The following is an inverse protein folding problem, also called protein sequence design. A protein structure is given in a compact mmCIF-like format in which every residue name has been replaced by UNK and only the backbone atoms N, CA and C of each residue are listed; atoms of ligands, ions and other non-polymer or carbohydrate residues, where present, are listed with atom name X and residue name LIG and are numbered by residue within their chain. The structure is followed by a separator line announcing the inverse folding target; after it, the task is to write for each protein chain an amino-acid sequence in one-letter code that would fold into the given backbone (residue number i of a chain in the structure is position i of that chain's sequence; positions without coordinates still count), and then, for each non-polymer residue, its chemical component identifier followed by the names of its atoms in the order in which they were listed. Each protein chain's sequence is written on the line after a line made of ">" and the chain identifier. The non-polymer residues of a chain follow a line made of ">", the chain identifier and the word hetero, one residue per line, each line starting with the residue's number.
data_IF_767906875969
#
_entry.id   IF_767906875969
#
_cell.length_a   1.000
_cell.length_b   1.000
_cell.length_c   1.000
_cell.angle_alpha   90.00
_cell.angle_beta   90.00
_cell.angle_gamma   90.00
#
_symmetry.space_group_name_H-M   'P 1'
#
loop_
_entity.id
_entity.type
_entity.pdbx_description
1 polymer ?
#
# COMPACT_ATOMS: atom_id res chain seq x y z
N UNK A 1 50.16 -67.55 -10.52
CA UNK A 1 48.59 -67.59 -9.68
C UNK A 1 48.55 -66.34 -9.69
N UNK A 2 47.61 -65.11 -10.55
CA UNK A 2 47.53 -64.14 -10.12
C UNK A 2 45.55 -63.96 -10.50
N UNK A 3 45.24 -63.75 -8.70
CA UNK A 3 44.24 -63.32 -8.59
C UNK A 3 43.55 -61.91 -9.26
N UNK A 4 42.41 -61.78 -9.59
CA UNK A 4 42.87 -60.88 -10.03
C UNK A 4 40.95 -59.97 -9.76
N UNK A 5 40.93 -58.90 -8.62
CA UNK A 5 39.44 -58.74 -7.74
C UNK A 5 39.16 -57.51 -8.69
N UNK A 6 37.75 -57.97 -9.29
CA UNK A 6 36.87 -56.92 -9.69
C UNK A 6 36.10 -56.24 -8.56
N UNK A 7 36.66 -54.75 -8.36
CA UNK A 7 35.71 -54.31 -7.81
C UNK A 7 34.47 -53.30 -8.77
N UNK A 8 33.49 -54.21 -7.71
CA UNK A 8 32.13 -53.29 -8.90
C UNK A 8 31.30 -51.87 -7.87
N UNK A 9 31.59 -51.18 -8.36
CA UNK A 9 31.38 -49.58 -8.23
C UNK A 9 29.66 -49.85 -8.45
N UNK A 10 29.03 -50.26 -7.09
CA UNK A 10 27.71 -49.50 -7.68
C UNK A 10 26.95 -48.16 -7.65
N UNK A 11 26.83 -47.86 -8.46
CA UNK A 11 26.36 -46.21 -8.70
C UNK A 11 25.05 -46.38 -8.27
N UNK A 12 25.03 -45.49 -6.75
CA UNK A 12 23.70 -45.06 -6.22
C UNK A 12 23.21 -44.30 -6.86
N UNK A 13 22.45 -43.98 -7.60
CA UNK A 13 21.23 -43.07 -8.06
C UNK A 13 20.68 -42.56 -7.10
N UNK A 14 20.95 -41.60 -6.32
CA UNK A 14 20.09 -40.42 -5.50
C UNK A 14 18.57 -39.96 -6.97
N UNK A 15 17.72 -40.42 -6.98
CA UNK A 15 16.65 -39.90 -7.71
C UNK A 15 16.51 -38.46 -6.88
N UNK A 16 17.00 -37.28 -7.18
CA UNK A 16 16.17 -36.19 -6.32
C UNK A 16 14.94 -35.75 -6.89
N UNK A 17 13.29 -35.99 -5.82
CA UNK A 17 12.63 -36.32 -5.76
C UNK A 17 12.51 -34.27 -6.31
N UNK A 18 12.22 -34.17 -7.33
CA UNK A 18 12.15 -32.50 -7.54
C UNK A 18 10.51 -32.05 -6.90
N UNK A 19 10.67 -31.39 -5.33
CA UNK A 19 9.88 -30.54 -5.52
C UNK A 19 9.05 -29.94 -6.27
N UNK A 20 7.70 -30.27 -5.96
CA UNK A 20 6.97 -29.32 -6.72
C UNK A 20 6.99 -27.47 -6.99
N UNK A 21 7.66 -26.94 -7.57
CA UNK A 21 7.64 -25.76 -7.73
C UNK A 21 6.74 -24.68 -7.71
N UNK A 22 6.20 -24.59 -5.84
CA UNK A 22 5.49 -23.78 -5.54
C UNK A 22 5.37 -21.99 -5.88
N UNK A 23 6.14 -21.48 -6.51
CA UNK A 23 6.33 -20.76 -7.08
C UNK A 23 7.11 -20.44 -8.83
N UNK A 24 6.99 -19.16 -9.20
CA UNK A 24 7.12 -18.85 -10.47
C UNK A 24 7.91 -17.93 -10.63
N UNK A 25 8.82 -17.48 -11.23
CA UNK A 25 9.59 -16.09 -11.84
C UNK A 25 9.59 -15.44 -13.24
N UNK A 26 9.34 -14.26 -13.64
CA UNK A 26 9.59 -13.75 -14.67
C UNK A 26 9.93 -12.22 -14.64
N UNK A 27 10.54 -12.48 -15.92
CA UNK A 27 11.61 -10.83 -15.63
C UNK A 27 11.05 -10.08 -17.28
N UNK A 28 10.53 -9.06 -17.48
CA UNK A 28 10.25 -8.41 -18.47
C UNK A 28 10.45 -7.02 -18.83
N UNK A 29 11.15 -6.86 -20.01
CA UNK A 29 11.76 -5.69 -20.56
C UNK A 29 10.56 -4.88 -20.49
N UNK A 30 10.53 -3.36 -19.82
CA UNK A 30 10.20 -2.09 -19.93
C UNK A 30 10.76 -1.17 -20.62
N UNK A 31 10.09 0.13 -20.87
CA UNK A 31 10.72 1.41 -21.04
C UNK A 31 10.73 2.37 -19.29
N UNK A 32 11.79 3.25 -19.53
CA UNK A 32 11.81 4.46 -17.87
C UNK A 32 10.55 4.42 -17.33
N UNK A 33 9.21 4.22 -17.69
CA UNK A 33 8.12 4.92 -16.82
C UNK A 33 6.82 3.70 -17.54
N UNK A 34 6.79 2.75 -16.95
CA UNK A 34 5.75 1.62 -17.36
C UNK A 34 4.74 1.43 -16.09
N UNK A 35 3.73 1.19 -16.79
CA UNK A 35 2.37 0.81 -15.77
C UNK A 35 2.62 -0.78 -15.26
N UNK A 36 2.32 -0.85 -14.10
CA UNK A 36 2.14 -2.31 -13.36
C UNK A 36 0.50 -2.07 -12.79
N UNK A 37 -0.04 -2.99 -12.90
CA UNK A 37 -1.43 -2.97 -12.80
C UNK A 37 -0.91 -4.95 -11.71
N UNK A 38 -1.90 -5.36 -10.62
CA UNK A 38 -1.05 -6.41 -10.02
C UNK A 38 -2.83 -6.49 -9.03
N UNK A 39 -3.22 -7.91 -8.85
CA UNK A 39 -4.56 -7.65 -8.74
C UNK A 39 -4.13 -9.66 -8.08
N UNK A 40 -4.67 -9.45 -6.91
CA UNK A 40 -4.93 -10.92 -5.93
C UNK A 40 -6.21 -10.97 -5.27
N UNK A 41 -6.37 -12.55 -4.46
CA UNK A 41 -7.85 -12.84 -3.98
C UNK A 41 -7.51 -12.50 -2.86
N UNK A 42 -5.83 -12.69 -2.21
CA UNK A 42 -6.11 -12.92 -0.52
C UNK A 42 -4.56 -12.70 -0.12
N UNK A 43 -3.78 -12.77 -1.27
CA UNK A 43 -2.00 -12.98 -1.40
C UNK A 43 -1.43 -11.59 -1.51
N UNK A 44 -0.08 -10.82 -0.46
CA UNK A 44 0.36 -9.96 -0.29
C UNK A 44 0.99 -9.56 -1.62
N UNK A 45 1.06 -8.37 -1.70
CA UNK A 45 1.56 -7.56 -2.97
C UNK A 45 2.39 -6.77 -2.10
N UNK A 46 3.98 -7.01 -2.68
CA UNK A 46 4.94 -6.25 -2.35
C UNK A 46 5.65 -5.97 -3.47
N UNK A 47 6.15 -4.44 -3.73
CA UNK A 47 6.72 -3.51 -4.80
C UNK A 47 8.15 -3.09 -4.43
N UNK A 48 9.05 -3.40 -4.78
CA UNK A 48 10.75 -2.62 -4.37
C UNK A 48 10.80 -1.80 -5.88
N UNK A 49 11.92 -1.11 -5.52
CA UNK A 49 12.59 -0.24 -6.21
C UNK A 49 13.96 -1.52 -6.93
N UNK A 50 14.08 -1.10 -8.23
CA UNK A 50 15.10 -2.07 -8.49
C UNK A 50 15.34 -0.89 -9.79
N UNK A 51 16.92 -1.63 -10.16
CA UNK A 51 17.30 -0.84 -11.40
C UNK A 51 17.07 -1.23 -12.73
N UNK A 52 17.09 -0.32 -13.51
CA UNK A 52 17.24 -0.78 -15.09
C UNK A 52 15.84 -0.37 -15.15
N UNK A 53 15.42 -0.95 -16.46
CA UNK A 53 13.98 -1.12 -17.00
C UNK A 53 13.37 -2.40 -17.53
N UNK A 54 13.37 -3.24 -16.53
CA UNK A 54 12.78 -4.76 -16.16
C UNK A 54 12.10 -4.71 -15.31
N UNK A 55 11.21 -5.14 -15.40
CA UNK A 55 9.60 -5.74 -14.00
C UNK A 55 10.20 -7.03 -13.97
N UNK A 56 10.50 -7.44 -12.60
CA UNK A 56 11.28 -9.34 -12.14
C UNK A 56 9.73 -9.12 -11.05
N UNK A 57 9.15 -10.45 -11.36
CA UNK A 57 7.88 -10.82 -10.28
C UNK A 57 8.52 -11.97 -10.27
N UNK A 58 8.05 -12.34 -8.87
CA UNK A 58 8.12 -13.65 -8.19
C UNK A 58 6.32 -13.82 -7.74
N UNK A 59 5.87 -14.94 -8.28
CA UNK A 59 4.94 -15.23 -7.26
C UNK A 59 4.69 -16.81 -6.57
N UNK A 60 4.38 -16.65 -5.44
CA UNK A 60 4.74 -17.87 -4.66
C UNK A 60 3.47 -18.23 -3.99
N UNK A 61 3.00 -19.01 -4.33
CA UNK A 61 1.72 -20.22 -4.41
C UNK A 61 1.40 -20.93 -3.63
N UNK A 62 0.37 -20.55 -2.72
CA UNK A 62 0.26 -21.59 -1.36
C UNK A 62 -1.57 -22.12 -1.70
N UNK A 63 -1.39 -23.56 -1.47
CA UNK A 63 -2.76 -24.08 -1.26
C UNK A 63 -3.31 -23.90 0.01
N UNK A 64 -4.70 -23.49 0.06
CA UNK A 64 -5.33 -23.32 1.02
C UNK A 64 -5.77 -24.63 1.66
N UNK A 65 -6.20 -24.68 2.74
CA UNK A 65 -6.67 -26.19 3.90
C UNK A 65 -7.90 -26.81 2.92
N UNK A 66 -8.77 -26.26 2.85
CA UNK A 66 -9.97 -27.10 1.67
C UNK A 66 -9.59 -26.76 0.13
N UNK A 67 -8.32 -26.72 -0.20
CA UNK A 67 -8.26 -27.14 -1.51
C UNK A 67 -8.55 -29.01 -2.05
N UNK A 68 -9.69 -28.92 -2.56
CA UNK A 68 -9.59 -30.78 -2.73
C UNK A 68 -9.28 -30.18 -4.04
N UNK A 69 -9.11 -32.30 -4.84
CA UNK A 69 -8.48 -32.32 -5.84
C UNK A 69 -7.14 -32.37 -6.75
N UNK A 70 -6.88 -31.87 -7.43
CA UNK A 70 -5.64 -32.03 -8.18
C UNK A 70 -4.86 -30.89 -7.90
N UNK A 71 -4.44 -30.15 -6.52
CA UNK A 71 -4.13 -29.56 -6.48
C UNK A 71 -2.18 -29.27 -7.27
N UNK A 72 -2.11 -30.30 -7.04
CA UNK A 72 -0.39 -30.22 -8.02
C UNK A 72 -0.44 -29.48 -9.35
N UNK A 73 -1.49 -30.77 -10.03
CA UNK A 73 -1.51 -30.53 -11.67
C UNK A 73 -1.90 -28.80 -11.79
N UNK A 74 -2.89 -28.07 -10.82
CA UNK A 74 -3.43 -26.70 -11.35
C UNK A 74 -2.06 -25.96 -10.65
N UNK A 75 -1.62 -26.11 -9.91
CA UNK A 75 -0.11 -25.32 -8.75
C UNK A 75 0.87 -25.28 -10.52
N UNK A 76 0.78 -26.46 -10.95
CA UNK A 76 2.01 -26.68 -12.27
C UNK A 76 1.30 -25.97 -13.27
N UNK A 77 -0.08 -26.13 -13.77
CA UNK A 77 -0.66 -25.14 -14.82
C UNK A 77 0.07 -23.27 -14.15
N UNK A 78 -0.45 -23.36 -13.10
CA UNK A 78 0.09 -21.79 -13.04
C UNK A 78 1.76 -21.43 -12.97
N UNK A 79 2.53 -22.14 -12.62
CA UNK A 79 3.67 -22.26 -12.70
C UNK A 79 4.50 -22.23 -14.48
N UNK A 80 3.58 -23.20 -14.99
CA UNK A 80 4.14 -22.94 -16.30
C UNK A 80 3.47 -21.65 -17.40
N UNK A 81 2.37 -21.16 -17.14
CA UNK A 81 1.76 -20.25 -17.55
C UNK A 81 1.33 -19.36 -16.39
N UNK A 82 2.06 -18.58 -16.00
CA UNK A 82 1.54 -17.89 -14.74
C UNK A 82 0.63 -16.50 -14.99
N UNK A 83 -0.11 -16.21 -14.52
CA UNK A 83 -1.55 -15.12 -14.33
C UNK A 83 -0.26 -13.58 -15.69
N UNK A 84 0.31 -13.35 -16.41
CA UNK A 84 1.24 -12.44 -16.69
C UNK A 84 1.07 -11.93 -17.64
N UNK A 85 0.60 -10.75 -18.50
CA UNK A 85 0.39 -10.14 -19.27
C UNK A 85 1.20 -8.51 -19.84
N UNK A 86 2.05 -8.95 -20.78
CA UNK A 86 2.64 -7.83 -21.04
C UNK A 86 2.03 -7.26 -22.59
N UNK A 87 1.51 -5.66 -22.65
CA UNK A 87 1.11 -5.79 -23.76
C UNK A 87 1.69 -3.07 -23.89
N UNK A 88 3.18 -3.58 -24.68
CA UNK A 88 4.15 -2.45 -24.55
C UNK A 88 4.53 -2.19 -23.37
N UNK A 89 3.97 -1.11 -22.80
CA UNK A 89 5.27 -0.69 -21.66
C UNK A 89 3.72 -1.06 -20.19
N UNK A 90 2.74 -1.50 -20.61
CA UNK A 90 2.08 -2.07 -19.90
C UNK A 90 2.24 -3.39 -19.05
N UNK A 91 2.17 -3.63 -17.76
CA UNK A 91 2.29 -4.73 -17.44
C UNK A 91 1.50 -5.28 -16.18
N UNK A 92 0.31 -6.40 -16.79
CA UNK A 92 -0.55 -6.82 -15.90
C UNK A 92 -0.83 -8.54 -15.00
N UNK A 93 -0.54 -8.15 -13.83
CA UNK A 93 -0.48 -9.01 -12.88
C UNK A 93 -1.47 -9.97 -12.52
N UNK A 94 -2.43 -10.94 -12.73
CA UNK A 94 -3.07 -11.77 -11.97
C UNK A 94 -4.51 -11.02 -11.84
N UNK A 95 -4.71 -10.39 -13.24
CA UNK A 95 -5.95 -10.16 -13.74
C UNK A 95 -6.68 -11.46 -14.97
N UNK A 96 -7.36 -11.67 -14.72
CA UNK A 96 -8.52 -12.53 -15.72
C UNK A 96 -8.22 -13.86 -15.68
N UNK A 97 -8.03 -14.27 -14.25
CA UNK A 97 -7.85 -15.61 -13.58
C UNK A 97 -8.96 -16.36 -14.03
N UNK A 98 -9.06 -17.95 -14.28
CA UNK A 98 -9.90 -18.80 -14.05
C UNK A 98 -10.36 -18.98 -12.73
N UNK A 99 -11.54 -18.70 -12.05
CA UNK A 99 -12.07 -19.37 -10.84
C UNK A 99 -11.80 -20.73 -10.48
N UNK A 100 -11.97 -21.63 -11.54
CA UNK A 100 -11.66 -23.00 -11.24
C UNK A 100 -10.17 -23.40 -10.60
N UNK A 101 -9.29 -22.48 -11.44
CA UNK A 101 -7.77 -22.96 -11.39
C UNK A 101 -7.11 -22.44 -10.49
N UNK A 102 -7.61 -21.05 -9.90
CA UNK A 102 -7.48 -20.67 -8.56
C UNK A 102 -8.31 -20.80 -7.37
N UNK A 103 -9.15 -21.71 -7.37
CA UNK A 103 -9.99 -21.79 -6.04
C UNK A 103 -8.94 -22.12 -5.18
N UNK A 104 -8.96 -21.70 -3.62
CA UNK A 104 -8.11 -22.33 -2.86
C UNK A 104 -7.09 -22.01 -2.90
N UNK A 105 -6.52 -21.24 -3.70
CA UNK A 105 -4.91 -20.87 -4.26
C UNK A 105 -4.91 -19.64 -4.03
N UNK A 106 -3.52 -19.21 -3.40
CA UNK A 106 -3.67 -18.03 -3.10
C UNK A 106 -2.16 -17.28 -3.91
N UNK A 107 -1.87 -16.36 -4.19
CA UNK A 107 -0.54 -16.03 -5.06
C UNK A 107 -0.27 -14.25 -3.84
N UNK A 108 1.16 -14.98 -3.67
CA UNK A 108 2.28 -13.92 -2.86
C UNK A 108 2.68 -13.12 -4.20
N UNK A 109 2.83 -12.04 -4.25
CA UNK A 109 3.35 -11.21 -5.57
C UNK A 109 4.73 -10.39 -4.64
N UNK A 110 6.06 -10.59 -5.25
CA UNK A 110 7.51 -9.90 -4.81
C UNK A 110 7.97 -9.53 -6.35
N UNK A 111 7.50 -8.41 -6.09
CA UNK A 111 7.86 -7.55 -7.50
C UNK A 111 8.98 -6.24 -7.63
N UNK A 112 9.97 -6.19 -8.05
CA UNK A 112 10.98 -5.40 -8.51
C UNK A 112 10.88 -4.40 -9.72
N UNK A 113 10.55 -3.01 -9.54
CA UNK A 113 10.48 -2.47 -10.63
C UNK A 113 10.75 -1.21 -10.81
N UNK A 114 11.13 -0.70 -11.88
CA UNK A 114 12.22 0.83 -12.08
C UNK A 114 11.06 1.92 -11.26
N UNK A 115 11.91 2.87 -10.31
CA UNK A 115 11.57 3.86 -9.71
C UNK A 115 10.22 4.51 -10.33
N UNK A 116 10.35 4.70 -11.80
CA UNK A 116 9.34 5.88 -12.12
C UNK A 116 7.74 4.87 -12.59
N UNK A 117 7.82 3.96 -12.29
CA UNK A 117 6.79 3.30 -11.88
C UNK A 117 5.03 3.60 -11.92
N UNK A 118 4.17 3.32 -12.85
CA UNK A 118 2.83 4.09 -12.38
C UNK A 118 2.38 2.79 -11.49
N UNK A 119 1.73 2.63 -10.25
CA UNK A 119 1.09 1.31 -9.78
C UNK A 119 0.19 1.23 -9.62
N UNK A 120 -0.93 0.17 -9.56
CA UNK A 120 -2.53 0.16 -9.49
C UNK A 120 -2.62 -1.35 -8.79
N UNK A 121 -2.56 -1.41 -7.66
CA UNK A 121 -2.10 -2.52 -7.07
C UNK A 121 -3.38 -2.75 -6.14
N UNK A 122 -3.70 -4.11 -6.08
CA UNK A 122 -5.22 -4.94 -5.29
C UNK A 122 -5.26 -5.89 -5.24
N UNK A 123 -5.54 -5.99 -3.41
CA UNK A 123 -5.31 -7.48 -2.91
C UNK A 123 -6.73 -7.24 -2.33
N UNK A 124 -7.23 -8.57 -2.16
CA UNK A 124 -8.75 -8.39 -1.40
C UNK A 124 -8.91 -8.84 0.04
N UNK A 125 -7.77 -9.49 0.34
CA UNK A 125 -7.41 -9.77 2.15
C UNK A 125 -5.65 -9.72 2.40
N UNK A 126 -4.96 -9.50 1.72
CA UNK A 126 -3.68 -9.42 2.26
C UNK A 126 -3.14 -8.03 2.40
N UNK A 127 -1.78 -7.99 2.63
CA UNK A 127 -1.24 -6.98 2.51
C UNK A 127 -0.78 -6.07 1.12
N UNK A 128 -0.36 -4.96 0.99
CA UNK A 128 -0.65 -4.29 -0.31
C UNK A 128 1.08 -3.60 0.35
N UNK A 129 2.17 -3.54 -0.07
CA UNK A 129 3.52 -2.94 0.99
C UNK A 129 3.93 -2.08 -0.90
N UNK A 130 4.70 -0.90 -0.94
CA UNK A 130 5.50 -0.50 -2.01
C UNK A 130 6.75 0.21 -1.23
N UNK A 131 7.83 0.21 -1.90
CA UNK A 131 9.11 0.90 -1.45
C UNK A 131 10.07 1.41 -2.09
N UNK A 132 10.15 3.06 -2.47
CA UNK A 132 11.27 3.23 -3.22
C UNK A 132 10.84 3.70 -4.35
N UNK A 133 9.54 4.05 -4.93
CA UNK A 133 8.80 3.79 -5.98
C UNK A 133 7.50 4.84 -6.62
N UNK A 134 7.23 4.88 -7.75
CA UNK A 134 6.04 5.24 -7.95
C UNK A 134 5.83 7.16 -7.64
N UNK A 135 5.66 7.04 -9.64
CA UNK A 135 5.51 8.31 -10.35
C UNK A 135 3.60 8.50 -10.05
N UNK A 136 3.02 7.32 -9.82
CA UNK A 136 2.05 7.11 -9.30
C UNK A 136 1.66 6.09 -8.38
N UNK A 137 0.46 6.55 -7.07
CA UNK A 137 0.40 4.89 -6.45
C UNK A 137 -1.47 4.86 -6.04
N UNK A 138 -1.80 3.79 -6.74
CA UNK A 138 -3.27 3.53 -6.45
C UNK A 138 -3.53 2.08 -5.75
N UNK A 139 -2.96 2.09 -4.60
CA UNK A 139 -3.19 0.83 -3.73
C UNK A 139 -4.30 0.33 -2.96
N UNK A 140 -4.92 -0.64 -2.91
CA UNK A 140 -5.93 -0.84 -2.28
C UNK A 140 -6.15 -2.37 -1.67
N UNK A 141 -6.28 -2.64 -0.27
CA UNK A 141 -6.61 -3.68 0.12
C UNK A 141 -8.28 -4.02 0.64
N UNK A 142 -8.94 -4.73 0.63
CA UNK A 142 -10.07 -5.01 1.07
C UNK A 142 -9.56 -5.39 2.76
N UNK A 143 -9.06 -6.15 3.34
CA UNK A 143 -9.10 -6.05 4.70
C UNK A 143 -7.60 -5.97 5.28
N UNK A 144 -6.06 -6.51 4.46
CA UNK A 144 -5.07 -5.64 5.06
C UNK A 144 -4.86 -4.29 5.03
N UNK A 145 -3.76 -4.53 5.37
CA UNK A 145 -2.82 -2.73 5.33
C UNK A 145 -2.62 -2.58 4.32
N UNK A 146 -2.26 -1.27 3.85
CA UNK A 146 -1.77 -0.66 2.63
C UNK A 146 -0.53 0.48 3.05
N UNK A 147 0.58 0.06 2.48
CA UNK A 147 1.98 0.88 3.38
C UNK A 147 3.06 1.45 2.16
N UNK A 148 3.01 2.53 1.85
CA UNK A 148 3.80 3.19 1.00
C UNK A 148 5.05 4.10 1.26
N UNK A 149 6.00 3.21 1.15
CA UNK A 149 7.23 4.26 1.54
C UNK A 149 7.97 4.51 0.42
N UNK A 150 8.89 6.17 0.67
CA UNK A 150 9.42 6.44 -0.50
C UNK A 150 8.51 7.10 -1.52
N UNK A 151 7.57 7.44 -1.46
CA UNK A 151 6.83 8.09 -2.99
C UNK A 151 7.00 9.36 -3.58
N UNK A 152 7.53 9.11 -5.06
CA UNK A 152 7.85 9.93 -5.61
C UNK A 152 6.51 10.82 -6.71
N UNK A 153 5.28 10.86 -6.46
CA UNK A 153 4.34 11.09 -6.89
C UNK A 153 2.78 11.04 -6.29
N UNK A 154 1.80 11.88 -6.89
CA UNK A 154 0.90 11.77 -6.00
C UNK A 154 0.17 10.08 -5.22
N UNK A 155 -0.37 9.69 -4.71
CA UNK A 155 -0.74 8.50 -3.64
C UNK A 155 -2.07 8.68 -3.30
N UNK A 156 -3.16 7.51 -3.96
CA UNK A 156 -4.62 7.39 -3.46
C UNK A 156 -4.40 5.62 -2.86
N UNK A 157 -4.46 5.42 -1.37
CA UNK A 157 -4.44 4.25 -0.57
C UNK A 157 -5.66 4.33 -0.21
N UNK A 158 -6.49 2.77 -0.14
CA UNK A 158 -7.55 2.39 0.29
C UNK A 158 -7.24 0.91 0.57
N UNK A 159 -8.08 1.29 2.46
CA UNK A 159 -8.30 -0.37 2.83
C UNK A 159 -9.79 -0.10 3.39
N UNK A 160 -10.32 -1.18 3.38
CA UNK A 160 -11.66 -1.53 3.67
C UNK A 160 -11.95 -1.53 5.61
N UNK A 161 -10.63 -2.07 6.28
CA UNK A 161 -10.21 -2.80 7.53
C UNK A 161 -8.91 -2.46 8.08
N UNK A 162 -7.88 -2.65 7.60
CA UNK A 162 -6.65 -2.33 7.31
C UNK A 162 -6.11 -0.89 7.63
N UNK A 163 -5.10 -1.01 8.80
CA UNK A 163 -3.95 1.41 8.40
C UNK A 163 -3.50 0.94 7.37
N UNK A 164 -3.56 1.97 6.95
CA UNK A 164 -3.01 3.00 5.73
C UNK A 164 -1.83 3.70 6.32
N UNK A 165 -0.70 3.28 5.41
CA UNK A 165 0.62 4.17 6.48
C UNK A 165 1.53 4.58 4.56
N UNK A 166 1.71 5.95 5.43
CA UNK A 166 2.51 6.77 4.02
C UNK A 166 3.65 7.39 4.26
N UNK A 167 4.76 7.10 4.03
CA UNK A 167 5.78 7.51 4.45
C UNK A 167 6.96 8.62 3.54
N UNK A 168 7.40 9.60 3.56
CA UNK A 168 8.49 10.06 2.61
C UNK A 168 8.35 10.28 1.94
N UNK A 169 6.90 11.17 1.74
CA UNK A 169 6.53 12.15 -0.13
C UNK A 169 7.34 13.06 -0.49
N UNK A 170 8.29 12.66 -1.78
CA UNK A 170 8.85 13.53 -2.49
C UNK A 170 8.15 14.60 -2.78
N UNK A 171 6.76 14.65 -3.33
CA UNK A 171 5.71 15.72 -3.72
C UNK A 171 4.67 15.44 -4.13
N UNK A 172 2.93 15.40 -3.82
CA UNK A 172 2.35 15.45 -4.29
C UNK A 172 0.83 15.62 -3.73
N UNK A 173 -0.22 15.13 -3.98
CA UNK A 173 -1.39 15.52 -3.40
C UNK A 173 -1.95 13.75 -2.85
N UNK A 174 -2.28 13.55 -1.22
CA UNK A 174 -2.26 12.51 -0.99
C UNK A 174 -4.06 12.16 -0.98
N UNK A 175 -4.65 10.67 -1.09
CA UNK A 175 -5.52 10.06 -0.50
C UNK A 175 -5.63 8.86 0.33
N UNK A 176 -5.82 8.81 1.18
CA UNK A 176 -6.07 8.16 2.38
C UNK A 176 -7.49 7.91 2.73
N UNK A 177 -8.31 6.46 2.54
CA UNK A 177 -9.18 6.08 3.16
C UNK A 177 -8.74 4.58 3.45
N UNK A 178 -9.63 4.44 4.78
CA UNK A 178 -9.88 3.48 5.22
C UNK A 178 -11.57 3.42 6.26
N UNK A 179 -12.19 1.87 6.52
CA UNK A 179 -13.24 1.86 7.39
C UNK A 179 -13.21 1.92 8.57
N UNK A 180 -11.77 0.85 9.02
CA UNK A 180 -12.04 0.88 10.53
C UNK A 180 -10.34 1.43 11.17
N UNK A 181 -9.83 1.00 10.08
CA UNK A 181 -8.15 1.30 10.17
C UNK A 181 -7.59 2.71 10.85
N UNK A 182 -6.83 2.91 11.03
CA UNK A 182 -5.84 4.48 11.27
C UNK A 182 -5.24 4.39 10.12
N UNK A 183 -5.17 6.20 9.90
CA UNK A 183 -3.93 6.37 8.98
C UNK A 183 -3.24 7.50 9.51
N UNK A 184 -1.85 7.13 8.76
CA UNK A 184 -0.50 7.73 9.43
C UNK A 184 -0.15 8.00 7.99
N UNK A 185 0.41 9.44 7.75
CA UNK A 185 0.91 9.81 6.78
C UNK A 185 2.55 11.23 7.23
N UNK A 186 3.34 10.91 7.24
CA UNK A 186 4.44 10.77 7.52
C UNK A 186 5.52 11.63 6.21
N UNK A 187 6.19 12.84 6.34
CA UNK A 187 6.48 13.61 5.74
C UNK A 187 5.61 13.89 4.09
N UNK A 188 4.30 14.45 4.80
CA UNK A 188 3.66 15.45 3.62
C UNK A 188 4.11 16.38 2.43
N UNK A 189 3.72 16.51 1.58
CA UNK A 189 4.40 17.49 0.87
C UNK A 189 3.66 17.80 -0.50
N UNK A 190 2.52 18.54 0.10
CA UNK A 190 1.18 18.64 -0.64
C UNK A 190 -0.32 18.91 -0.39
N UNK A 191 -1.11 18.34 -1.03
CA UNK A 191 -2.86 18.50 -0.29
C UNK A 191 -2.80 17.44 0.14
N UNK A 192 -4.09 17.21 1.00
CA UNK A 192 -4.30 15.78 2.04
C UNK A 192 -5.33 15.46 1.94
N UNK A 193 -6.23 14.35 1.67
CA UNK A 193 -7.49 13.71 2.11
C UNK A 193 -7.16 12.70 2.52
N UNK A 194 -7.35 12.36 4.00
CA UNK A 194 -7.44 11.46 5.16
C UNK A 194 -8.90 11.07 5.48
N UNK A 195 -9.29 9.85 5.53
CA UNK A 195 -10.47 9.45 6.01
C UNK A 195 -10.71 7.92 6.67
N UNK A 196 -11.30 8.13 7.87
CA UNK A 196 -11.15 7.08 8.50
C UNK A 196 -12.88 6.42 9.31
N UNK A 197 -13.29 5.55 9.06
CA UNK A 197 -14.95 5.51 9.63
C UNK A 197 -14.61 5.39 11.53
N UNK A 198 -13.23 4.58 11.84
CA UNK A 198 -13.28 4.40 13.51
C UNK A 198 -11.89 5.01 13.88
N UNK A 199 -10.55 4.69 13.28
CA UNK A 199 -9.27 4.59 13.30
C UNK A 199 -9.21 6.35 13.10
N UNK A 200 -8.09 6.52 13.95
CA UNK A 200 -7.04 7.72 14.05
C UNK A 200 -6.85 8.05 12.89
N UNK A 201 -6.35 9.57 12.62
CA UNK A 201 -5.86 9.88 11.68
C UNK A 201 -4.12 10.79 12.15
N UNK A 202 -3.67 10.97 11.70
CA UNK A 202 -2.10 11.02 12.42
C UNK A 202 -1.50 11.20 10.98
N UNK A 203 -0.77 12.50 10.90
CA UNK A 203 -0.22 13.49 9.95
C UNK A 203 0.67 14.05 9.97
N UNK A 204 1.90 14.32 9.44
CA UNK A 204 2.53 15.47 9.57
C UNK A 204 3.30 15.67 8.26
N UNK A 205 4.08 17.10 8.43
CA UNK A 205 4.74 17.27 6.68
C UNK A 205 4.53 18.99 6.53
N UNK A 206 4.27 19.33 5.45
CA UNK A 206 4.46 20.08 5.08
C UNK A 206 2.56 20.38 3.90
N UNK A 207 1.89 21.11 4.27
CA UNK A 207 0.87 21.45 3.78
C UNK A 207 0.71 22.76 2.47
N UNK A 208 1.06 22.36 0.97
CA UNK A 208 1.53 23.30 0.23
C UNK A 208 -0.26 22.93 -0.72
N UNK A 209 -1.64 22.67 -0.31
CA UNK A 209 -2.59 22.40 -0.89
C UNK A 209 -3.51 22.16 0.10
N UNK A 210 -5.27 22.02 -0.16
CA UNK A 210 -6.05 21.85 0.28
C UNK A 210 -6.07 20.60 1.43
N UNK A 211 -6.38 20.83 2.46
CA UNK A 211 -6.10 19.64 3.45
C UNK A 211 -8.20 19.17 3.80
N UNK A 212 -8.46 17.84 4.10
CA UNK A 212 -9.68 17.77 4.52
C UNK A 212 -9.60 15.98 5.46
N UNK A 213 -9.01 16.16 6.68
CA UNK A 213 -9.25 15.14 7.93
C UNK A 213 -10.74 14.66 8.02
N UNK A 214 -10.76 13.89 7.99
CA UNK A 214 -12.13 13.10 8.40
C UNK A 214 -12.07 11.68 9.34
N UNK A 215 -12.53 11.86 10.49
CA UNK A 215 -12.56 10.26 11.39
C UNK A 215 -14.09 10.43 11.91
N UNK A 216 -15.08 9.23 11.75
CA UNK A 216 -15.76 9.19 12.29
C UNK A 216 -15.82 8.78 14.50
N UNK A 217 -14.94 8.51 14.75
CA UNK A 217 -14.90 8.30 16.00
C UNK A 217 -13.92 8.44 16.61
N UNK A 218 -12.45 8.30 15.85
CA UNK A 218 -10.82 8.68 15.86
C UNK A 218 -10.46 10.07 16.95
N UNK A 219 -9.06 9.97 17.37
CA UNK A 219 -8.37 11.26 16.83
C UNK A 219 -7.79 11.75 15.80
N UNK A 220 -7.86 13.47 16.15
CA UNK A 220 -7.27 13.42 14.58
C UNK A 220 -6.12 14.34 15.09
N UNK A 221 -4.72 14.10 14.44
CA UNK A 221 -3.84 14.81 14.92
C UNK A 221 -3.09 15.37 13.83
N UNK A 222 -2.84 16.59 13.56
CA UNK A 222 -1.73 17.31 12.34
C UNK A 222 -0.85 17.97 13.09
N UNK A 223 0.45 18.05 12.95
CA UNK A 223 1.98 18.26 13.01
C UNK A 223 2.69 18.97 11.72
N UNK A 224 2.28 19.91 11.61
CA UNK A 224 2.76 21.52 10.85
C UNK A 224 4.03 21.65 11.17
N UNK A 225 4.51 22.31 10.14
CA UNK A 225 5.78 23.38 10.61
C UNK A 225 5.10 24.41 11.12
N UNK A 226 5.99 25.21 11.87
CA UNK A 226 5.24 26.36 12.72
C UNK A 226 5.12 27.36 12.14
N UNK A 227 5.98 27.98 10.81
CA UNK A 227 5.55 28.47 9.61
C UNK A 227 4.15 28.32 9.26
N UNK A 228 3.40 27.61 8.97
CA UNK A 228 2.44 26.29 8.22
C UNK A 228 1.29 28.22 8.59
N UNK A 229 0.72 28.18 6.83
CA UNK A 229 -0.49 28.94 7.32
C UNK A 229 -1.51 28.46 6.41
N UNK A 230 -2.72 28.66 7.77
CA UNK A 230 -4.24 27.99 6.42
C UNK A 230 -5.12 28.78 6.88
N UNK A 231 -6.43 28.68 6.32
CA UNK A 231 -7.82 29.01 6.93
C UNK A 231 -7.91 27.64 7.53
N UNK A 232 -8.27 27.72 8.88
CA UNK A 232 -8.85 26.63 9.57
C UNK A 232 -10.15 26.19 9.47
N UNK A 233 -11.05 25.55 9.55
CA UNK A 233 -11.90 24.87 9.75
C UNK A 233 -12.46 23.64 10.92
N UNK A 234 -12.45 23.61 12.19
CA UNK A 234 -12.23 22.08 13.02
C UNK A 234 -13.71 22.09 13.88
N UNK A 235 -14.65 21.02 13.31
CA UNK A 235 -15.27 19.78 14.21
C UNK A 235 -15.10 19.05 15.12
N UNK A 236 -16.17 18.91 16.02
CA UNK A 236 -15.69 17.69 16.52
C UNK A 236 -17.33 17.49 17.32
N UNK A 237 -18.00 16.07 17.53
CA UNK A 237 -19.20 15.61 18.03
C UNK A 237 -19.12 15.98 19.61
N UNK A 238 -17.92 15.08 20.02
CA UNK A 238 -17.76 15.12 21.50
C UNK A 238 -16.40 15.24 22.03
N UNK A 239 -15.23 15.47 21.41
CA UNK A 239 -14.16 15.62 21.58
C UNK A 239 -13.94 17.51 21.88
N UNK A 240 -12.33 17.60 21.93
CA UNK A 240 -11.88 19.19 22.26
C UNK A 240 -11.19 19.11 21.09
N UNK A 241 -10.87 20.48 20.71
CA UNK A 241 -10.33 20.77 19.81
C UNK A 241 -8.95 22.01 20.28
N UNK A 242 -7.90 21.46 20.26
CA UNK A 242 -6.29 21.96 20.32
C UNK A 242 -5.59 22.62 19.24
N UNK A 243 -5.59 23.91 18.75
CA UNK A 243 -4.95 24.44 18.17
C UNK A 243 -3.18 25.06 18.97
N UNK A 244 -2.21 24.97 18.41
CA UNK A 244 -1.06 25.09 19.02
C UNK A 244 0.09 25.81 18.11
N UNK A 245 -0.68 27.37 17.61
CA UNK A 245 -0.02 28.07 16.89
C UNK A 245 0.01 29.39 17.57
N UNK A 246 1.44 30.11 16.99
CA UNK A 246 1.45 31.57 17.27
C UNK A 246 -0.04 32.69 17.21
N UNK A 247 -0.48 32.33 16.04
CA UNK A 247 -1.36 33.32 15.98
C UNK A 247 -2.68 32.23 15.43
N UNK A 248 -3.25 31.10 16.28
CA UNK A 248 -4.62 30.44 15.99
C UNK A 248 -5.78 31.40 16.73
N UNK A 249 -6.72 30.96 16.07
CA UNK A 249 -8.44 31.41 15.91
C UNK A 249 -8.40 31.01 17.29
N UNK A 250 -9.01 32.55 18.51
CA UNK A 250 -9.29 31.89 19.66
C UNK A 250 -10.45 31.16 19.62
N UNK A 251 -10.71 30.12 20.77
CA UNK A 251 -11.75 29.50 21.17
C UNK A 251 -12.89 30.03 22.17
N UNK A 252 -14.06 30.54 21.87
CA UNK A 252 -14.65 30.86 22.94
C UNK A 252 -15.49 29.74 23.66
N UNK A 253 -15.97 29.93 25.05
CA UNK A 253 -16.09 28.63 25.68
C UNK A 253 -17.35 28.41 25.28
N UNK A 254 -18.14 28.83 24.74
CA UNK A 254 -19.44 28.72 24.29
C UNK A 254 -19.07 27.64 22.63
N UNK A 255 -17.98 27.73 22.40
CA UNK A 255 -17.49 27.22 20.87
C UNK A 255 -17.17 25.62 21.01
N UNK A 256 -16.49 25.16 22.37
CA UNK A 256 -15.59 23.67 22.09
C UNK A 256 -15.78 23.00 20.95
N UNK A 257 -16.50 22.93 20.30
CA UNK A 257 -16.75 21.73 19.32
C UNK A 257 -16.56 22.09 17.67
N UNK A 258 -16.07 23.35 17.76
CA UNK A 258 -16.22 24.03 16.25
C UNK A 258 -15.21 25.22 16.95
N UNK A 259 -14.17 25.54 15.35
CA UNK A 259 -13.06 26.61 15.51
C UNK A 259 -12.95 26.93 13.98
N UNK A 260 -13.16 28.18 13.82
CA UNK A 260 -12.66 28.25 12.42
C UNK A 260 -12.00 29.90 12.36
N UNK A 261 -10.61 29.93 11.56
CA UNK A 261 -10.12 31.41 11.23
C UNK A 261 -9.16 31.30 10.64
N UNK A 262 -7.91 31.72 10.22
CA UNK A 262 -6.78 32.08 9.57
C UNK A 262 -6.11 31.89 10.42
N UNK A 263 -4.76 30.92 10.46
CA UNK A 263 -3.90 30.68 11.60
C UNK A 263 -2.51 31.11 10.83
N UNK A 264 -1.51 31.94 11.41
CA UNK A 264 -0.59 32.96 10.68
C UNK A 264 -0.85 33.48 9.28
N UNK A 265 -1.90 34.52 9.51
CA UNK A 265 -2.66 35.27 8.15
C UNK A 265 -2.90 34.13 6.95
N UNK A 266 -3.77 33.02 7.40
CA UNK A 266 -4.28 32.27 6.11
C UNK A 266 -3.94 31.59 5.24
N UNK A 267 -4.38 30.61 4.47
CA UNK A 267 -3.67 30.21 3.47
C UNK A 267 -4.44 29.22 2.71
N UNK A 268 -4.37 27.99 2.50
CA UNK A 268 -5.28 26.89 1.63
C UNK A 268 -5.78 26.42 2.92
N UNK A 269 -7.14 26.07 2.19
CA UNK A 269 -8.31 25.43 3.84
C UNK A 269 -8.10 24.45 3.92
N UNK A 270 -8.02 24.23 5.46
CA UNK A 270 -7.70 23.12 6.08
C UNK A 270 -9.37 22.56 6.88
N UNK A 271 -9.58 21.30 6.53
CA UNK A 271 -10.99 21.03 7.08
C UNK A 271 -10.82 19.85 7.60
N UNK A 272 -10.98 19.79 9.33
CA UNK A 272 -10.86 18.68 9.83
C UNK A 272 -12.00 18.53 10.70
N UNK A 273 -12.76 17.46 10.85
CA UNK A 273 -14.08 16.72 11.63
C UNK A 273 -14.31 15.38 12.33
N UNK A 274 -14.24 15.56 13.28
CA UNK A 274 -14.49 14.00 13.68
C UNK A 274 -15.60 13.85 14.49
N UNK A 275 -16.13 12.93 14.54
CA UNK A 275 -17.29 12.18 15.23
C UNK A 275 -17.34 12.75 16.79
N UNK A 276 -16.64 11.91 17.34
CA UNK A 276 -16.46 11.66 18.48
C UNK A 276 -14.48 11.63 19.17
N UNK A 277 -13.63 11.96 18.25
CA UNK A 277 -12.40 12.43 19.17
C UNK A 277 -11.99 13.76 19.36
N UNK A 278 -10.62 13.87 19.50
CA UNK A 278 -10.11 15.20 19.78
C UNK A 278 -9.72 15.66 18.63
N UNK A 279 -9.39 16.41 18.28
CA UNK A 279 -8.37 17.46 17.42
C UNK A 279 -7.37 18.16 17.77
N UNK A 280 -6.15 17.78 17.23
CA UNK A 280 -5.04 18.25 17.66
C UNK A 280 -4.23 18.84 16.63
N UNK A 281 -4.16 20.06 16.52
CA UNK A 281 -2.89 20.77 15.42
C UNK A 281 -2.56 21.34 15.85
N UNK A 282 -0.90 21.34 15.82
CA UNK A 282 0.40 22.11 16.85
C UNK A 282 1.40 21.95 15.07
N UNK A 283 2.05 23.07 15.49
CA UNK A 283 3.42 23.70 14.30
C UNK A 283 4.84 24.16 15.51
#
# INVERSE_FOLDING_TARGET
>A
MNLRILFAASLLTVSTAALAEDHFERTLNVSAQPDLYVSTGSGNITVHEGSGNQIHIVGHIHAGWSAFGNIDGRITKIVQSPPIVQEGNTVRVGENVSHDLYENITIDYEITAPSAVALNLHSGSGDVTTEGLGRYISASSGSGNVRAHGVSGPAELQSGSGDIELAELSAGDVKARTGSGNVHIHGLNGGLIARSGSGDIDADGHLNGSASLESGSGKVELHLGSDAHFNLEASTGSGDIHVNFPNAPHQDDHSRHHLTGPVNGGGPPLEIRTGSGDVEISG
#
